data_IF_775065689671
#
_entry.id   IF_775065689671
#
_cell.length_a   1.000
_cell.length_b   1.000
_cell.length_c   1.000
_cell.angle_alpha   90.00
_cell.angle_beta   90.00
_cell.angle_gamma   90.00
#
_symmetry.space_group_name_H-M   'P 1'
#
loop_
_entity.id
_entity.type
_entity.pdbx_description
1 polymer ?
#
# COMPACT_ATOMS: atom_id res chain seq x y z
N UNK A 1 -16.77 45.70 7.33
CA UNK A 1 -16.73 44.33 6.61
C UNK A 1 -16.03 43.56 7.21
N UNK A 2 -16.21 42.35 7.88
CA UNK A 2 -16.14 41.65 8.64
C UNK A 2 -14.90 40.69 7.85
N UNK A 3 -13.79 40.32 8.36
CA UNK A 3 -12.53 39.52 7.55
C UNK A 3 -13.40 38.15 7.53
N UNK A 4 -12.99 37.82 6.02
CA UNK A 4 -13.28 36.37 5.84
C UNK A 4 -12.85 35.41 6.74
N UNK A 5 -13.45 34.50 7.29
CA UNK A 5 -12.64 33.43 8.25
C UNK A 5 -12.62 32.38 7.13
N UNK A 6 -11.22 31.47 7.45
CA UNK A 6 -11.10 30.23 6.94
C UNK A 6 -11.71 29.38 8.02
N UNK A 7 -12.35 28.78 7.43
CA UNK A 7 -12.57 27.12 8.07
C UNK A 7 -12.12 25.85 8.17
N UNK A 8 -11.66 25.19 9.24
CA UNK A 8 -11.00 23.51 9.05
C UNK A 8 -12.62 22.76 7.99
N UNK A 9 -12.45 22.37 7.45
CA UNK A 9 -13.34 21.05 6.46
C UNK A 9 -13.48 19.83 7.38
N UNK A 10 -12.45 19.78 7.77
CA UNK A 10 -12.32 18.48 8.72
C UNK A 10 -13.25 18.60 10.56
N UNK A 11 -13.10 19.56 11.17
CA UNK A 11 -14.00 19.73 12.24
C UNK A 11 -14.46 20.93 12.76
N UNK A 12 -14.64 21.87 11.33
CA UNK A 12 -15.90 23.04 11.31
C UNK A 12 -14.74 24.31 12.23
N UNK A 13 -13.64 23.78 12.88
CA UNK A 13 -13.09 25.38 13.50
C UNK A 13 -12.51 26.59 12.24
N UNK A 14 -13.19 27.50 12.85
CA UNK A 14 -12.81 28.56 11.95
C UNK A 14 -11.43 29.67 12.42
N UNK A 15 -10.66 29.69 11.42
CA UNK A 15 -9.68 30.65 11.85
C UNK A 15 -9.46 32.02 10.98
N UNK A 16 -8.74 33.08 11.69
CA UNK A 16 -8.91 34.37 10.99
C UNK A 16 -7.73 34.64 10.05
N UNK A 17 -6.88 33.52 9.55
CA UNK A 17 -5.73 33.57 8.67
C UNK A 17 -5.30 32.11 7.73
N UNK A 18 -5.50 32.01 6.40
CA UNK A 18 -5.28 30.77 6.42
C UNK A 18 -4.38 30.07 6.59
N UNK A 19 -3.38 30.84 6.63
CA UNK A 19 -1.89 30.00 7.25
C UNK A 19 -1.93 29.34 8.30
N UNK A 20 -2.94 29.31 9.08
CA UNK A 20 -3.13 28.97 10.81
C UNK A 20 -4.31 27.70 10.83
N UNK A 21 -5.35 27.92 9.18
CA UNK A 21 -6.33 26.99 8.98
C UNK A 21 -5.02 26.01 8.25
N UNK A 22 -4.11 26.44 7.32
CA UNK A 22 -3.48 25.08 6.93
C UNK A 22 -2.92 24.01 7.64
N UNK A 23 -2.07 25.32 8.78
CA UNK A 23 -1.26 24.41 9.83
C UNK A 23 -2.20 23.54 10.72
N UNK A 24 -3.71 23.73 11.47
CA UNK A 24 -4.25 23.42 12.47
C UNK A 24 -4.63 22.08 11.38
N UNK A 25 -4.98 21.96 9.63
CA UNK A 25 -5.18 20.79 9.05
C UNK A 25 -3.68 19.65 9.15
N UNK A 26 -2.68 20.33 9.02
CA UNK A 26 -1.61 19.32 9.28
C UNK A 26 -1.00 19.08 10.34
N UNK A 27 -1.41 19.53 11.93
CA UNK A 27 -1.06 19.45 12.60
C UNK A 27 -2.10 18.34 13.85
N UNK A 28 -3.43 18.91 13.43
CA UNK A 28 -4.71 17.96 14.33
C UNK A 28 -5.30 17.15 12.90
N UNK A 29 -5.32 17.01 11.94
CA UNK A 29 -6.00 16.21 11.06
C UNK A 29 -4.57 15.25 10.15
N UNK A 30 -3.72 16.12 9.76
CA UNK A 30 -2.34 15.17 8.83
C UNK A 30 -1.61 14.54 9.30
N UNK A 31 -1.79 14.40 10.62
CA UNK A 31 -1.23 13.13 11.07
C UNK A 31 0.64 12.95 11.22
N UNK A 32 0.66 14.24 11.32
CA UNK A 32 2.56 14.52 11.40
C UNK A 32 2.85 14.71 13.16
N UNK A 33 2.31 13.30 14.25
CA UNK A 33 2.77 13.04 15.15
C UNK A 33 3.94 12.46 15.01
N UNK A 34 4.94 13.27 15.30
CA UNK A 34 6.23 12.54 15.31
C UNK A 34 6.18 12.00 16.33
N UNK A 35 5.96 10.62 16.53
CA UNK A 35 6.29 9.74 17.93
C UNK A 35 7.99 9.65 18.50
N UNK A 36 8.23 10.18 19.79
CA UNK A 36 9.61 9.91 20.16
C UNK A 36 10.20 8.68 20.65
N UNK A 37 10.98 7.45 19.72
CA UNK A 37 11.09 6.37 19.88
C UNK A 37 11.96 6.18 21.08
N UNK A 38 12.25 7.19 21.90
CA UNK A 38 12.32 6.43 22.91
C UNK A 38 12.19 6.36 24.45
N UNK A 39 10.78 7.58 24.35
CA UNK A 39 9.64 7.43 25.39
C UNK A 39 8.41 6.99 24.59
N UNK A 40 8.20 7.45 23.48
CA UNK A 40 7.10 6.96 23.12
C UNK A 40 5.54 8.37 22.82
N UNK A 41 6.27 9.23 23.40
CA UNK A 41 5.35 10.62 23.16
C UNK A 41 4.93 11.05 22.30
N UNK A 42 3.82 11.76 21.87
CA UNK A 42 3.40 12.10 20.08
C UNK A 42 3.85 13.55 20.53
N UNK A 43 4.47 14.03 19.28
CA UNK A 43 4.64 15.34 19.67
C UNK A 43 3.84 16.07 17.98
N UNK A 44 2.69 16.67 17.85
CA UNK A 44 1.75 17.09 16.93
C UNK A 44 3.21 18.61 16.10
N UNK A 45 3.97 18.83 16.84
CA UNK A 45 4.62 19.49 15.47
C UNK A 45 6.50 19.39 15.97
N UNK A 46 7.25 19.86 14.36
CA UNK A 46 8.10 19.03 14.85
C UNK A 46 9.55 19.93 15.19
N UNK A 47 9.22 21.36 15.59
CA UNK A 47 10.14 21.70 16.38
C UNK A 47 9.96 21.66 17.78
N UNK A 48 8.59 21.55 18.32
CA UNK A 48 8.71 20.55 19.86
C UNK A 48 8.84 19.42 19.99
N UNK A 49 9.02 18.02 18.52
CA UNK A 49 9.90 16.73 18.95
C UNK A 49 11.48 17.63 19.04
N UNK A 50 11.59 18.39 17.89
CA UNK A 50 13.55 18.29 17.87
C UNK A 50 14.07 18.89 19.24
N UNK A 51 12.91 19.85 19.98
CA UNK A 51 13.33 20.38 21.51
C UNK A 51 13.36 19.23 22.56
N UNK A 52 12.12 18.53 22.21
CA UNK A 52 12.22 17.37 23.43
C UNK A 52 13.32 16.02 23.13
N UNK A 53 13.22 16.08 22.00
CA UNK A 53 14.88 15.29 21.92
C UNK A 53 16.09 15.37 22.14
N UNK A 54 16.28 16.85 22.19
CA UNK A 54 17.60 17.48 22.80
C UNK A 54 17.73 17.75 24.08
N UNK A 55 16.39 17.79 24.97
CA UNK A 55 16.06 17.65 26.55
C UNK A 55 16.19 16.35 27.31
N UNK A 56 15.90 15.34 26.39
CA UNK A 56 15.31 14.27 27.17
C UNK A 56 16.25 13.27 26.71
N UNK A 57 17.15 13.29 25.68
CA UNK A 57 17.52 11.78 25.64
C UNK A 57 18.97 12.40 24.75
N UNK A 58 19.49 13.63 24.67
CA UNK A 58 20.93 13.97 25.15
C UNK A 58 21.59 14.03 26.26
N UNK A 59 21.77 12.92 27.41
CA UNK A 59 23.01 12.79 27.33
C UNK A 59 23.56 11.35 27.86
N UNK A 60 24.96 10.46 27.45
CA UNK A 60 25.47 9.75 26.91
C UNK A 60 25.20 8.45 27.65
N UNK A 61 25.19 6.96 26.81
CA UNK A 61 25.69 6.12 27.50
C UNK A 61 24.46 4.47 27.70
N UNK A 62 24.82 3.83 27.18
CA UNK A 62 24.60 2.52 27.65
C UNK A 62 23.43 2.02 27.80
N UNK A 63 22.54 0.34 27.39
CA UNK A 63 21.65 -0.10 27.76
C UNK A 63 21.17 -0.53 28.82
N UNK A 64 19.97 -0.66 29.72
CA UNK A 64 19.18 -2.31 29.71
C UNK A 64 17.75 -1.48 30.00
N UNK A 65 17.19 -3.01 29.87
CA UNK A 65 15.80 -2.55 29.50
C UNK A 65 14.87 -3.02 31.30
N UNK A 66 14.17 -3.26 31.86
CA UNK A 66 13.13 -3.91 32.57
C UNK A 66 11.54 -3.61 32.42
N UNK A 67 10.97 -4.86 32.68
CA UNK A 67 9.80 -4.75 32.65
C UNK A 67 9.05 -4.42 33.94
N UNK A 68 8.08 -3.48 33.83
CA UNK A 68 6.87 -3.59 35.09
C UNK A 68 5.47 -4.21 34.53
N UNK A 69 4.63 -5.42 34.04
CA UNK A 69 3.43 -5.34 34.63
C UNK A 69 2.90 -4.76 35.80
N UNK A 70 2.01 -4.32 35.79
CA UNK A 70 0.48 -5.19 36.94
C UNK A 70 -0.19 -4.66 36.59
N UNK A 71 -1.47 -5.63 37.20
CA UNK A 71 -2.41 -6.16 36.65
C UNK A 71 -3.66 -5.28 37.62
N UNK A 72 -4.96 -5.39 36.83
CA UNK A 72 -6.01 -6.09 38.01
C UNK A 72 -7.28 -5.13 36.97
N UNK A 73 -8.44 -5.18 36.93
CA UNK A 73 -9.17 -6.58 37.23
C UNK A 73 -10.86 -6.11 36.67
N UNK A 74 -11.20 -7.11 35.38
CA UNK A 74 -12.51 -7.99 35.89
C UNK A 74 -13.61 -6.79 35.83
N UNK A 75 -14.45 -7.12 35.05
CA UNK A 75 -15.76 -7.40 35.12
C UNK A 75 -16.65 -8.01 33.52
N UNK A 76 -17.19 -9.23 33.96
CA UNK A 76 -17.85 -10.08 32.91
C UNK A 76 -19.24 -9.69 32.94
N UNK A 77 -19.96 -10.06 31.79
CA UNK A 77 -21.48 -10.35 31.68
C UNK A 77 -21.38 -11.01 30.26
N UNK A 78 -21.58 -12.61 30.33
CA UNK A 78 -22.24 -12.85 28.94
C UNK A 78 -23.53 -12.48 28.61
N UNK A 79 -24.54 -12.91 27.47
CA UNK A 79 -25.50 -13.17 27.51
C UNK A 79 -25.67 -13.92 25.71
N UNK A 80 -25.95 -15.00 25.53
CA UNK A 80 -26.61 -15.63 24.27
C UNK A 80 -27.27 -15.28 23.99
N UNK A 81 -28.15 -15.19 22.55
CA UNK A 81 -28.94 -16.02 21.86
C UNK A 81 -28.87 -16.50 20.39
N UNK A 82 -29.76 -17.63 20.12
CA UNK A 82 -29.64 -18.12 18.63
C UNK A 82 -29.96 -17.37 17.48
N UNK A 83 -29.96 -17.67 16.26
CA UNK A 83 -30.60 -18.52 14.87
C UNK A 83 -30.87 -17.18 14.69
N UNK A 84 -31.03 -17.22 12.79
CA UNK A 84 -31.71 -17.80 11.73
C UNK A 84 -31.40 -17.09 10.26
N UNK A 85 -30.87 -17.55 9.70
CA UNK A 85 -30.93 -17.45 7.89
C UNK A 85 -32.43 -17.42 7.93
N UNK A 86 -32.95 -16.32 7.38
CA UNK A 86 -33.12 -16.28 5.53
C UNK A 86 -32.73 -15.60 4.32
N UNK A 87 -32.88 -16.72 3.17
CA UNK A 87 -32.76 -16.23 1.78
C UNK A 87 -33.97 -14.68 1.74
N UNK A 88 -33.90 -14.10 0.89
CA UNK A 88 -33.87 -13.67 -0.50
C UNK A 88 -33.88 -12.21 -1.22
N UNK A 89 -33.32 -11.90 -1.84
CA UNK A 89 -33.92 -10.55 -2.95
C UNK A 89 -33.73 -9.65 -2.57
N UNK A 90 -33.15 -8.05 -2.63
CA UNK A 90 -34.10 -7.27 -3.51
C UNK A 90 -32.64 -6.68 -4.12
N UNK A 91 -33.26 -6.65 -5.92
CA UNK A 91 -32.13 -5.66 -6.55
C UNK A 91 -32.46 -4.10 -6.35
N UNK A 92 -30.73 -3.66 -5.76
CA UNK A 92 -30.26 -1.94 -5.95
C UNK A 92 -29.70 -2.53 -7.47
N UNK A 93 -30.42 -1.27 -8.46
CA UNK A 93 -29.56 -1.18 -9.37
C UNK A 93 -28.57 -0.28 -9.14
N UNK A 94 -27.16 -1.16 -9.38
CA UNK A 94 -25.63 -0.76 -9.25
C UNK A 94 -25.09 0.31 -10.21
N UNK A 95 -24.77 1.56 -9.96
CA UNK A 95 -24.87 2.65 -11.35
C UNK A 95 -23.45 2.49 -11.44
N UNK A 96 -22.67 2.30 -11.74
CA UNK A 96 -21.53 1.98 -12.04
C UNK A 96 -21.00 0.86 -13.26
N UNK A 97 -19.75 1.43 -14.32
CA UNK A 97 -19.75 0.94 -15.63
C UNK A 97 -18.31 0.09 -14.88
N UNK A 98 -18.64 -1.30 -15.40
CA UNK A 98 -17.51 -2.16 -15.28
C UNK A 98 -16.82 -2.32 -16.67
N UNK A 99 -15.25 -2.35 -16.19
CA UNK A 99 -15.03 -2.23 -17.38
C UNK A 99 -13.83 -3.50 -17.16
N UNK A 100 -13.42 -4.52 -17.71
CA UNK A 100 -12.49 -5.78 -17.45
C UNK A 100 -11.42 -5.67 -18.70
N UNK A 101 -10.12 -5.73 -18.22
CA UNK A 101 -9.33 -6.10 -19.07
C UNK A 101 -7.74 -6.86 -18.44
N UNK A 102 -7.56 -8.01 -19.83
CA UNK A 102 -6.95 -9.63 -19.43
C UNK A 102 -7.13 -10.06 -18.47
N UNK A 103 -8.61 -10.67 -18.67
CA UNK A 103 -9.45 -11.96 -18.79
C UNK A 103 -9.52 -11.42 -17.21
N UNK A 104 -10.07 -10.07 -16.74
CA UNK A 104 -10.06 -9.88 -15.15
C UNK A 104 -9.43 -9.54 -14.17
N UNK A 105 -8.37 -10.01 -14.46
CA UNK A 105 -7.31 -9.58 -13.83
C UNK A 105 -7.21 -8.23 -13.60
N UNK A 106 -7.44 -7.14 -14.66
CA UNK A 106 -7.69 -5.34 -14.49
C UNK A 106 -9.00 -5.42 -14.38
N UNK A 107 -9.43 -4.72 -13.19
CA UNK A 107 -10.84 -4.52 -13.11
C UNK A 107 -10.91 -2.65 -13.16
N UNK A 108 -11.86 -1.90 -13.54
CA UNK A 108 -11.83 -0.53 -13.90
C UNK A 108 -13.53 -0.31 -12.95
N UNK A 109 -14.03 0.46 -12.06
CA UNK A 109 -15.27 0.47 -11.54
C UNK A 109 -15.24 2.10 -11.56
N UNK A 110 -15.85 2.32 -12.45
CA UNK A 110 -16.52 4.01 -13.03
C UNK A 110 -17.74 4.26 -12.67
N UNK A 111 -18.23 5.11 -11.33
CA UNK A 111 -18.80 6.01 -10.70
C UNK A 111 -18.66 7.65 -11.40
N UNK A 112 -20.32 7.94 -12.36
CA UNK A 112 -20.29 9.11 -12.73
C UNK A 112 -20.93 10.11 -11.81
N UNK A 113 -20.53 11.04 -12.21
CA UNK A 113 -21.62 12.55 -11.76
C UNK A 113 -22.73 12.66 -11.96
N UNK A 114 -23.87 12.61 -11.15
CA UNK A 114 -24.92 12.80 -11.67
C UNK A 114 -24.96 14.05 -11.37
N UNK A 115 -25.54 15.02 -12.71
CA UNK A 115 -26.70 16.15 -12.38
C UNK A 115 -25.66 17.54 -12.97
N UNK A 116 -26.26 18.77 -12.97
CA UNK A 116 -25.98 20.03 -12.95
C UNK A 116 -25.26 20.79 -11.62
N UNK A 117 -24.88 20.02 -10.40
CA UNK A 117 -24.65 20.34 -8.83
C UNK A 117 -23.33 20.51 -9.06
N UNK A 118 -22.99 21.66 -8.61
CA UNK A 118 -21.42 21.95 -8.18
C UNK A 118 -20.81 21.28 -7.31
N UNK A 119 -20.94 20.36 -7.53
CA UNK A 119 -20.04 19.30 -6.23
C UNK A 119 -18.93 19.82 -5.98
N UNK A 120 -18.71 20.19 -4.40
CA UNK A 120 -17.01 20.05 -4.32
C UNK A 120 -16.80 18.68 -4.49
N UNK A 121 -15.64 18.78 -4.57
CA UNK A 121 -14.74 17.32 -4.57
C UNK A 121 -14.98 16.28 -3.76
N UNK A 122 -14.87 16.65 -2.62
CA UNK A 122 -14.61 16.08 -1.15
C UNK A 122 -16.24 15.91 -0.49
N UNK A 123 -17.09 16.78 -1.06
CA UNK A 123 -18.47 15.99 -0.75
C UNK A 123 -19.04 14.83 -1.46
N UNK A 124 -18.31 15.06 -2.87
CA UNK A 124 -18.60 14.26 -4.28
C UNK A 124 -18.31 12.68 -3.43
N UNK A 125 -16.47 12.55 -3.06
CA UNK A 125 -15.57 11.61 -2.60
C UNK A 125 -16.71 10.81 -1.61
N UNK A 126 -16.79 11.63 -0.61
CA UNK A 126 -17.69 11.64 0.99
C UNK A 126 -18.97 10.64 0.35
N UNK A 127 -19.88 11.09 -0.17
CA UNK A 127 -20.38 10.72 -0.91
C UNK A 127 -20.66 9.00 -1.89
N UNK A 128 -19.77 8.84 -2.38
CA UNK A 128 -18.91 7.99 -3.07
C UNK A 128 -18.30 6.86 -2.04
N UNK A 129 -18.19 7.09 -0.72
CA UNK A 129 -16.83 6.41 0.33
C UNK A 129 -18.01 4.68 0.88
N UNK A 130 -18.96 4.92 0.98
CA UNK A 130 -19.69 3.77 1.11
C UNK A 130 -19.79 2.57 -0.28
N UNK A 131 -19.82 3.23 -1.47
CA UNK A 131 -19.88 2.64 -2.75
C UNK A 131 -18.27 2.26 -2.77
N UNK A 132 -17.18 2.64 -2.94
CA UNK A 132 -15.76 2.17 -3.33
C UNK A 132 -15.39 1.16 -1.82
N UNK A 133 -15.86 1.83 -1.06
CA UNK A 133 -15.48 0.88 0.26
C UNK A 133 -16.10 -0.87 0.01
N UNK A 134 -17.43 -0.64 -0.41
CA UNK A 134 -18.07 -1.86 -0.87
C UNK A 134 -17.48 -2.90 -2.06
N UNK A 135 -17.16 -2.28 -3.05
CA UNK A 135 -16.22 -2.58 -4.27
C UNK A 135 -15.14 -3.32 -3.93
N UNK A 136 -14.58 -2.75 -3.26
CA UNK A 136 -12.73 -2.94 -2.32
C UNK A 136 -13.54 -3.99 -1.45
N UNK A 137 -14.72 -4.10 -0.50
CA UNK A 137 -14.66 -5.88 0.33
C UNK A 137 -14.97 -6.91 -0.54
N UNK A 138 -15.73 -6.18 -1.02
CA UNK A 138 -16.38 -7.28 -2.34
C UNK A 138 -14.71 -8.24 -2.96
N UNK A 139 -13.84 -7.09 -3.70
CA UNK A 139 -12.62 -7.33 -4.38
C UNK A 139 -11.45 -8.49 -3.40
N UNK A 140 -11.48 -7.68 -2.20
CA UNK A 140 -10.46 -8.24 -1.53
C UNK A 140 -10.72 -9.92 -1.05
N UNK A 141 -12.00 -9.85 -0.08
CA UNK A 141 -12.63 -11.37 0.10
C UNK A 141 -12.40 -12.15 -1.45
N UNK A 142 -12.38 -12.18 -2.51
CA UNK A 142 -12.24 -12.93 -3.48
C UNK A 142 -10.60 -13.38 -3.95
N UNK A 143 -9.93 -12.06 -3.72
CA UNK A 143 -8.46 -12.17 -4.16
C UNK A 143 -7.23 -11.23 -3.58
N UNK A 144 -6.17 -11.20 -3.14
CA UNK A 144 -5.30 -9.81 -2.45
C UNK A 144 -5.57 -9.12 -3.87
N UNK A 145 -5.44 -7.86 -3.43
CA UNK A 145 -6.15 -6.65 -4.65
C UNK A 145 -5.00 -5.83 -4.41
N UNK A 146 -4.21 -4.90 -5.79
CA UNK A 146 -3.59 -3.77 -5.96
C UNK A 146 -4.46 -2.79 -6.01
N UNK A 147 -4.84 -1.68 -5.46
CA UNK A 147 -5.89 -0.72 -6.41
C UNK A 147 -4.86 0.75 -5.97
N UNK A 148 -5.78 1.68 -7.14
CA UNK A 148 -5.85 3.14 -6.74
C UNK A 148 -7.10 3.64 -7.05
N UNK A 149 -7.06 4.71 -7.02
CA UNK A 149 -8.19 5.91 -7.18
C UNK A 149 -8.15 6.96 -8.15
N UNK A 150 -9.01 7.32 -9.07
CA UNK A 150 -8.52 8.52 -10.06
C UNK A 150 -10.06 9.55 -9.91
N UNK A 151 -10.04 10.42 -9.82
CA UNK A 151 -10.69 11.56 -9.87
C UNK A 151 -11.02 12.23 -11.38
N UNK A 152 -11.85 12.40 -12.31
CA UNK A 152 -11.63 13.49 -13.42
C UNK A 152 -12.82 14.51 -12.83
N UNK A 153 -11.98 16.02 -12.99
CA UNK A 153 -12.70 17.33 -12.92
C UNK A 153 -12.76 17.90 -13.85
N UNK A 154 -13.67 18.70 -14.13
CA UNK A 154 -13.96 20.12 -15.23
C UNK A 154 -14.06 20.87 -14.64
N UNK A 155 -13.16 22.12 -15.11
CA UNK A 155 -13.23 23.72 -14.52
C UNK A 155 -13.21 24.02 -15.79
N UNK A 156 -13.54 25.37 -15.87
CA UNK A 156 -14.40 26.76 -16.39
C UNK A 156 -13.76 27.72 -15.97
N UNK A 157 -13.28 28.70 -17.35
CA UNK A 157 -12.50 29.88 -17.37
C UNK A 157 -13.55 30.69 -18.24
N UNK A 158 -14.09 31.66 -18.00
CA UNK A 158 -14.23 32.94 -18.65
C UNK A 158 -13.58 33.78 -19.15
N UNK A 159 -13.50 33.99 -20.71
CA UNK A 159 -12.36 34.61 -21.09
C UNK A 159 -12.94 35.46 -22.53
N UNK A 160 -13.75 36.65 -21.84
CA UNK A 160 -15.13 37.45 -22.77
C UNK A 160 -16.00 36.40 -22.89
N UNK A 161 -16.19 36.56 -24.18
CA UNK A 161 -17.66 35.45 -24.53
C UNK A 161 -17.29 34.11 -24.84
N UNK A 162 -16.03 33.67 -24.61
CA UNK A 162 -15.65 32.39 -24.97
C UNK A 162 -15.82 31.39 -23.36
N UNK A 163 -16.04 30.62 -23.17
CA UNK A 163 -15.89 29.60 -21.94
C UNK A 163 -14.72 28.71 -22.53
N UNK A 164 -13.82 28.47 -21.66
CA UNK A 164 -12.39 27.81 -21.95
C UNK A 164 -12.39 26.25 -20.96
N UNK A 165 -12.59 25.15 -21.40
CA UNK A 165 -12.67 24.32 -20.06
C UNK A 165 -11.16 23.62 -20.28
N UNK A 166 -11.04 22.71 -19.18
CA UNK A 166 -10.21 21.66 -18.62
C UNK A 166 -10.47 20.50 -17.65
N UNK A 167 -9.76 20.04 -18.32
CA UNK A 167 -10.34 18.37 -17.10
C UNK A 167 -9.35 17.39 -16.44
N UNK A 168 -8.81 18.39 -15.36
CA UNK A 168 -7.57 17.50 -15.00
C UNK A 168 -7.73 15.93 -14.31
N UNK A 169 -6.94 15.52 -13.96
CA UNK A 169 -7.33 14.14 -13.54
C UNK A 169 -6.35 14.03 -12.02
N UNK A 170 -6.73 13.60 -10.59
CA UNK A 170 -6.43 13.70 -9.24
C UNK A 170 -6.29 12.28 -9.28
N UNK A 171 -4.78 12.07 -8.69
CA UNK A 171 -4.60 10.55 -8.61
C UNK A 171 -4.26 10.16 -7.34
N UNK A 172 -4.83 8.80 -6.35
CA UNK A 172 -5.03 8.56 -5.48
C UNK A 172 -3.17 7.70 -4.93
N UNK A 173 -2.99 7.36 -3.90
CA UNK A 173 -2.15 6.53 -3.33
C UNK A 173 -2.71 5.14 -4.41
N UNK A 174 -1.56 4.50 -4.25
CA UNK A 174 -1.70 2.66 -4.58
C UNK A 174 -1.47 2.07 -3.65
N UNK A 175 -2.67 1.00 -3.47
CA UNK A 175 -2.57 0.51 -1.82
C UNK A 175 -2.69 -1.13 -2.43
N UNK A 176 -1.68 -1.75 -1.44
CA UNK A 176 -2.04 -3.34 -1.35
C UNK A 176 -3.00 -3.60 -0.40
N UNK A 177 -4.36 -4.43 -0.76
CA UNK A 177 -5.38 -4.75 0.27
C UNK A 177 -5.06 -6.28 0.25
N UNK A 178 -4.83 -6.66 1.48
CA UNK A 178 -4.81 -8.30 1.98
C UNK A 178 -6.13 -8.43 3.10
N UNK A 179 -6.34 -7.63 3.12
CA UNK A 179 -7.64 -7.88 4.74
C UNK A 179 -8.65 -6.80 4.13
N UNK A 180 -9.74 -6.67 4.65
CA UNK A 180 -10.73 -5.71 4.42
C UNK A 180 -10.34 -5.29 5.23
N UNK A 181 -9.95 -5.03 6.90
CA UNK A 181 -9.27 -4.06 7.86
C UNK A 181 -8.68 -2.99 7.39
N UNK A 182 -7.86 -2.96 6.36
CA UNK A 182 -6.84 -2.20 5.72
C UNK A 182 -8.06 -1.17 4.67
N UNK A 183 -9.25 -1.20 4.76
CA UNK A 183 -9.39 -0.78 3.63
C UNK A 183 -10.06 0.59 4.00
N UNK A 184 -10.40 1.04 5.34
CA UNK A 184 -10.39 1.83 5.98
C UNK A 184 -9.29 3.25 5.99
N UNK A 185 -8.22 2.41 6.13
CA UNK A 185 -6.79 3.21 6.30
C UNK A 185 -6.09 3.59 4.59
N UNK A 186 -6.56 2.83 4.21
CA UNK A 186 -6.28 2.97 2.50
C UNK A 186 -7.28 4.07 1.82
N UNK A 187 -8.34 3.97 1.87
CA UNK A 187 -9.30 4.78 1.42
C UNK A 187 -8.71 6.59 2.00
N UNK A 188 -8.78 6.33 3.33
CA UNK A 188 -8.43 7.81 3.61
C UNK A 188 -7.22 8.30 3.36
N UNK A 189 -5.92 7.50 3.22
CA UNK A 189 -4.64 7.72 2.47
C UNK A 189 -4.88 8.67 1.32
N UNK A 190 -5.64 7.98 0.32
CA UNK A 190 -5.64 7.81 -0.89
C UNK A 190 -6.71 9.36 -1.30
N UNK A 191 -7.77 9.43 -0.54
CA UNK A 191 -9.05 10.11 -0.93
C UNK A 191 -8.13 11.50 -0.09
N UNK A 192 -7.12 11.72 0.97
CA UNK A 192 -6.27 12.95 1.22
C UNK A 192 -5.17 13.16 0.23
N UNK A 193 -4.79 12.28 -0.37
CA UNK A 193 -3.89 12.71 -1.07
C UNK A 193 -4.10 13.66 -2.68
N UNK A 194 -5.60 13.07 -2.96
CA UNK A 194 -6.53 13.24 -3.80
C UNK A 194 -6.73 14.81 -3.87
N UNK A 195 -7.04 14.98 -2.73
CA UNK A 195 -7.73 16.46 -2.07
C UNK A 195 -6.28 17.56 -2.07
N UNK A 196 -5.36 17.12 -1.54
CA UNK A 196 -3.82 18.33 -1.76
C UNK A 196 -3.95 18.08 -2.88
N UNK A 197 -3.76 17.19 -4.06
CA UNK A 197 -3.29 17.78 -5.47
C UNK A 197 -4.72 18.72 -6.05
N UNK A 198 -5.82 18.36 -5.82
CA UNK A 198 -7.13 19.07 -6.10
C UNK A 198 -6.15 20.57 -5.84
N UNK A 199 -6.32 20.95 -4.41
CA UNK A 199 -5.65 21.89 -3.53
C UNK A 199 -4.93 22.81 -4.37
N UNK A 200 -3.61 22.06 -4.46
CA UNK A 200 -2.35 22.52 -5.10
C UNK A 200 -2.82 22.85 -6.62
N UNK A 201 -3.29 22.47 -7.47
CA UNK A 201 -3.99 22.94 -8.67
C UNK A 201 -4.74 23.77 -8.79
N UNK A 202 -5.77 24.02 -7.21
CA UNK A 202 -6.24 25.52 -7.30
C UNK A 202 -5.83 26.35 -7.42
N UNK A 203 -4.34 26.39 -6.29
CA UNK A 203 -3.83 27.57 -5.67
C UNK A 203 -2.79 28.05 -7.28
N UNK A 204 -2.25 26.98 -7.75
CA UNK A 204 -1.72 27.49 -9.39
C UNK A 204 -2.37 27.79 -10.74
N UNK A 205 -3.68 27.77 -10.60
CA UNK A 205 -4.56 27.76 -11.48
C UNK A 205 -5.51 29.24 -10.87
N UNK A 206 -5.01 30.00 -12.68
CA UNK A 206 -5.58 32.02 -12.16
C UNK A 206 -6.62 31.60 -12.85
N UNK A 207 -7.71 32.12 -12.35
CA UNK A 207 -9.16 32.25 -12.40
C UNK A 207 -9.91 31.02 -13.36
N UNK A 208 -9.24 29.62 -13.15
CA UNK A 208 -10.40 28.16 -13.23
C UNK A 208 -10.98 28.54 -11.87
N UNK A 209 -12.52 28.67 -12.53
CA UNK A 209 -13.77 27.65 -11.49
C UNK A 209 -14.49 26.37 -11.83
N UNK A 210 -14.55 25.57 -10.73
CA UNK A 210 -14.75 24.16 -10.56
C UNK A 210 -16.17 24.31 -11.25
N UNK A 211 -16.21 23.44 -12.09
CA UNK A 211 -17.71 23.42 -13.14
C UNK A 211 -18.48 22.31 -12.20
N UNK A 212 -17.50 21.04 -12.73
CA UNK A 212 -18.25 19.37 -11.84
C UNK A 212 -17.21 18.71 -12.04
N UNK A 213 -17.63 17.67 -10.85
CA UNK A 213 -16.44 16.51 -10.88
C UNK A 213 -17.48 15.73 -11.91
N UNK A 214 -16.33 14.92 -12.55
CA UNK A 214 -16.99 14.10 -14.33
C UNK A 214 -17.06 12.65 -13.71
N UNK A 215 -16.40 12.01 -13.19
CA UNK A 215 -16.04 10.49 -12.65
C UNK A 215 -15.42 10.53 -11.82
N UNK A 216 -15.60 9.18 -11.05
CA UNK A 216 -14.62 8.38 -9.96
C UNK A 216 -14.30 7.23 -10.00
N UNK A 217 -12.79 6.62 -10.43
CA UNK A 217 -12.76 5.94 -10.98
C UNK A 217 -11.95 4.89 -9.84
N UNK A 218 -12.30 3.44 -9.77
CA UNK A 218 -11.80 2.62 -8.76
C UNK A 218 -10.85 1.74 -9.98
N UNK A 219 -9.55 1.53 -10.18
CA UNK A 219 -8.55 0.88 -10.63
C UNK A 219 -7.63 -0.41 -9.65
N UNK A 220 -8.52 -1.16 -10.22
CA UNK A 220 -8.13 -2.61 -8.91
C UNK A 220 -7.59 -3.82 -10.06
N UNK A 221 -6.39 -3.92 -9.78
CA UNK A 221 -5.14 -5.54 -9.86
C UNK A 221 -5.29 -6.57 -9.46
N UNK A 222 -4.91 -7.28 -9.73
CA UNK A 222 -5.35 -9.20 -9.13
C UNK A 222 -3.15 -8.77 -8.34
N UNK A 223 -3.52 -8.80 -7.03
CA UNK A 223 -1.89 -8.82 -6.26
C UNK A 223 -1.74 -10.19 -6.07
N UNK A 224 -0.61 -11.01 -6.47
CA UNK A 224 0.32 -12.31 -6.07
C UNK A 224 1.08 -12.02 -5.27
N UNK A 225 1.17 -11.82 -3.75
CA UNK A 225 2.31 -11.76 -3.02
C UNK A 225 3.31 -12.96 -3.24
N UNK A 226 4.48 -12.38 -4.07
CA UNK A 226 5.43 -13.98 -4.08
C UNK A 226 6.00 -13.94 -2.85
N UNK A 227 5.16 -15.00 -2.16
CA UNK A 227 6.34 -15.22 -1.29
C UNK A 227 6.57 -16.77 -1.39
N UNK A 228 8.09 -16.93 -1.74
CA UNK A 228 8.69 -17.72 -1.84
C UNK A 228 8.86 -18.50 -0.40
N UNK A 229 8.43 -19.15 0.42
CA UNK A 229 8.49 -19.59 1.84
C UNK A 229 8.57 -21.16 1.71
N UNK A 230 8.16 -22.31 1.02
CA UNK A 230 8.22 -23.21 1.21
C UNK A 230 8.40 -23.89 -0.80
N UNK A 231 8.76 -24.87 -0.43
CA UNK A 231 8.95 -25.85 -2.21
C UNK A 231 7.26 -25.43 -3.20
N UNK A 232 7.90 -24.93 -4.14
CA UNK A 232 6.27 -25.18 -5.21
C UNK A 232 7.20 -25.45 -6.33
N UNK A 233 6.18 -26.35 -7.01
CA UNK A 233 5.98 -27.69 -8.22
C UNK A 233 6.23 -26.75 -9.34
N UNK A 234 7.42 -27.05 -9.96
CA UNK A 234 7.61 -26.12 -11.18
C UNK A 234 6.83 -26.49 -12.40
N UNK A 235 5.73 -25.42 -12.97
CA UNK A 235 5.08 -25.48 -13.90
C UNK A 235 5.28 -26.45 -14.81
N UNK A 236 4.60 -27.53 -15.73
CA UNK A 236 4.49 -28.35 -16.23
C UNK A 236 6.06 -28.40 -17.93
N UNK A 237 6.00 -27.01 -18.23
CA UNK A 237 6.48 -26.70 -19.73
C UNK A 237 7.99 -26.58 -19.01
N UNK A 238 8.53 -25.80 -17.87
CA UNK A 238 9.50 -25.70 -17.20
C UNK A 238 10.11 -27.14 -16.67
N UNK A 239 9.28 -27.69 -15.79
CA UNK A 239 9.62 -29.43 -15.73
C UNK A 239 10.00 -29.94 -16.42
N UNK A 240 9.61 -29.92 -18.20
CA UNK A 240 10.09 -30.76 -19.10
C UNK A 240 11.02 -29.87 -19.67
N UNK A 241 11.77 -29.02 -19.29
CA UNK A 241 12.76 -28.31 -20.09
C UNK A 241 13.98 -28.77 -18.77
N UNK A 242 14.00 -29.37 -17.78
CA UNK A 242 15.14 -29.93 -17.04
C UNK A 242 16.20 -28.84 -16.63
N UNK A 243 16.22 -27.48 -16.61
CA UNK A 243 17.21 -26.83 -16.89
C UNK A 243 16.82 -25.48 -15.29
N UNK A 244 15.96 -26.04 -14.51
CA UNK A 244 16.07 -25.19 -13.48
C UNK A 244 16.25 -26.46 -12.25
N UNK A 245 17.55 -26.20 -11.44
CA UNK A 245 17.03 -26.86 -10.08
C UNK A 245 15.99 -26.22 -9.41
N UNK A 246 15.19 -27.14 -8.65
CA UNK A 246 14.19 -26.69 -7.68
C UNK A 246 14.45 -27.48 -6.79
N UNK A 247 15.12 -27.00 -5.35
CA UNK A 247 15.50 -27.59 -4.19
C UNK A 247 14.30 -28.21 -3.55
N UNK A 248 13.69 -29.31 -2.77
CA UNK A 248 12.36 -29.78 -2.25
C UNK A 248 12.44 -29.06 -0.64
N UNK A 249 11.87 -28.35 -0.55
CA UNK A 249 11.72 -28.15 1.03
C UNK A 249 10.36 -27.85 1.76
N UNK A 250 10.36 -28.39 3.19
CA UNK A 250 9.52 -28.40 3.72
C UNK A 250 9.30 -27.09 4.93
N UNK A 251 10.69 -26.24 4.69
CA UNK A 251 11.07 -25.10 6.18
C UNK A 251 10.23 -23.41 5.00
N UNK A 252 10.37 -22.75 5.77
CA UNK A 252 10.51 -20.83 5.01
C UNK A 252 11.78 -20.39 4.85
N UNK A 253 12.69 -21.49 4.16
CA UNK A 253 14.26 -21.56 3.51
C UNK A 253 14.15 -21.35 2.45
N UNK A 254 13.15 -21.51 1.25
CA UNK A 254 13.32 -21.80 -0.10
C UNK A 254 14.42 -20.27 -0.49
N UNK A 255 14.64 -19.78 -0.40
CA UNK A 255 15.34 -18.82 -0.53
C UNK A 255 16.74 -18.78 -0.59
N UNK A 256 17.27 -19.31 0.50
CA UNK A 256 18.85 -19.91 0.78
C UNK A 256 19.44 -20.92 0.23
N UNK A 257 18.13 -22.39 -0.17
CA UNK A 257 18.17 -23.32 -1.08
C UNK A 257 18.55 -23.08 -1.86
N UNK A 258 17.67 -22.58 -2.56
CA UNK A 258 17.93 -21.73 -4.12
C UNK A 258 19.23 -20.92 -4.40
N UNK A 259 19.60 -19.97 -3.14
CA UNK A 259 20.75 -19.57 -3.55
C UNK A 259 22.15 -20.43 -3.64
N UNK A 260 22.11 -21.21 -2.02
CA UNK A 260 23.19 -22.49 -2.45
C UNK A 260 23.13 -22.85 -4.18
N UNK A 261 21.83 -23.23 -4.08
CA UNK A 261 22.40 -24.49 -5.34
C UNK A 261 22.96 -23.59 -6.59
N UNK A 262 23.22 -22.45 -6.31
CA UNK A 262 23.63 -22.27 -7.72
C UNK A 262 25.63 -21.53 -8.02
N UNK A 263 26.39 -21.84 -6.89
CA UNK A 263 27.30 -21.38 -6.46
C UNK A 263 27.71 -23.45 -5.92
N UNK A 264 26.82 -24.19 -5.61
CA UNK A 264 26.96 -25.69 -5.07
C UNK A 264 26.49 -26.14 -5.70
N UNK A 265 26.26 -26.74 -7.03
CA UNK A 265 25.73 -27.27 -7.76
C UNK A 265 25.73 -29.27 -7.44
N UNK A 266 24.25 -29.54 -6.80
CA UNK A 266 24.30 -31.00 -6.15
C UNK A 266 24.63 -31.94 -7.53
N UNK A 267 25.50 -32.79 -7.40
CA UNK A 267 26.01 -34.28 -8.93
C UNK A 267 24.77 -35.11 -8.41
N UNK A 268 24.09 -35.33 -7.43
CA UNK A 268 22.83 -36.41 -7.15
C UNK A 268 21.94 -36.07 -7.01
N UNK A 269 20.98 -35.99 -7.61
CA UNK A 269 19.17 -35.46 -7.16
C UNK A 269 19.56 -34.00 -6.73
N UNK A 270 20.31 -33.04 -7.53
CA UNK A 270 20.16 -31.92 -7.30
C UNK A 270 18.51 -31.36 -6.64
N UNK A 271 17.69 -31.79 -6.35
CA UNK A 271 16.32 -31.46 -5.55
C UNK A 271 16.69 -31.59 -4.60
N UNK A 272 17.53 -32.27 -3.95
CA UNK A 272 17.30 -32.83 -2.51
C UNK A 272 18.25 -31.83 -1.71
N UNK A 273 17.97 -31.53 -0.61
CA UNK A 273 18.64 -30.23 0.48
C UNK A 273 19.25 -31.10 0.85
N UNK A 274 19.51 -31.97 1.09
CA UNK A 274 20.79 -32.69 2.13
C UNK A 274 22.25 -32.38 1.24
N UNK A 275 22.46 -32.27 -0.47
CA UNK A 275 23.31 -31.87 -1.05
C UNK A 275 23.72 -30.32 -0.64
N UNK A 276 23.22 -29.69 0.10
CA UNK A 276 23.27 -28.11 0.50
C UNK A 276 23.48 -27.71 2.06
N UNK A 277 23.52 -29.05 3.24
CA UNK A 277 23.44 -28.67 4.24
C UNK A 277 24.74 -28.22 5.00
N UNK A 278 25.50 -28.82 4.25
CA UNK A 278 26.75 -28.21 5.05
C UNK A 278 27.38 -26.91 4.19
N UNK A 279 26.61 -26.56 3.07
CA UNK A 279 27.05 -25.39 2.50
C UNK A 279 26.35 -24.23 3.37
N UNK A 280 25.12 -24.60 4.41
CA UNK A 280 24.69 -23.42 4.79
C UNK A 280 25.51 -21.98 5.77
N UNK A 281 26.60 -22.63 5.88
CA UNK A 281 27.25 -21.35 6.83
C UNK A 281 28.25 -20.91 5.75
N UNK A 282 28.09 -21.32 4.67
CA UNK A 282 29.32 -20.76 3.42
C UNK A 282 28.86 -19.00 3.38
N UNK A 283 27.46 -18.88 3.66
CA UNK A 283 26.53 -17.55 3.35
C UNK A 283 25.80 -17.00 4.55
N UNK A 284 26.02 -15.75 4.52
CA UNK A 284 25.77 -14.89 5.99
C UNK A 284 24.24 -14.64 5.22
N UNK A 285 23.37 -15.43 6.17
CA UNK A 285 21.93 -15.04 6.50
C UNK A 285 21.51 -14.01 7.75
N UNK A 286 22.25 -13.50 8.28
CA UNK A 286 21.83 -12.73 10.06
C UNK A 286 21.35 -11.78 9.27
N UNK A 287 20.46 -11.07 10.35
CA UNK A 287 19.08 -10.09 9.98
C UNK A 287 18.11 -9.93 8.76
N UNK A 288 18.22 -11.43 8.53
CA UNK A 288 17.41 -11.39 7.48
C UNK A 288 16.41 -12.58 7.38
N UNK A 289 15.00 -11.73 8.44
CA UNK A 289 13.93 -12.90 8.34
C UNK A 289 13.21 -13.85 7.02
N UNK A 290 12.99 -15.35 7.29
CA UNK A 290 12.72 -15.96 6.78
C UNK A 290 11.22 -15.76 6.76
N UNK A 291 10.46 -16.38 5.76
CA UNK A 291 10.65 -16.07 4.27
C UNK A 291 11.22 -14.88 3.78
N UNK A 292 12.33 -14.91 2.88
CA UNK A 292 13.26 -13.73 2.49
C UNK A 292 12.45 -13.05 1.54
N UNK A 293 12.09 -11.51 1.92
CA UNK A 293 11.96 -10.67 0.93
C UNK A 293 12.35 -10.05 0.40
N UNK A 294 11.70 -9.76 -1.55
CA UNK A 294 12.65 -9.90 -2.48
C UNK A 294 13.34 -7.90 -2.13
N UNK A 295 12.47 -7.09 -1.37
CA UNK A 295 13.39 -5.88 -0.98
C UNK A 295 14.47 -6.09 0.30
N UNK A 296 14.81 -7.36 0.80
CA UNK A 296 15.89 -7.55 1.79
C UNK A 296 16.98 -8.14 0.54
N UNK A 297 16.76 -8.79 -0.54
CA UNK A 297 17.70 -8.92 -1.12
C UNK A 297 18.84 -8.10 -1.77
N UNK A 298 18.93 -6.88 -1.96
CA UNK A 298 20.31 -6.22 -1.98
C UNK A 298 20.70 -5.64 -0.92
N UNK A 299 20.57 -6.29 0.40
CA UNK A 299 21.28 -6.14 1.42
C UNK A 299 21.78 -7.63 1.78
N UNK A 300 21.14 -8.79 1.40
CA UNK A 300 21.93 -10.21 1.12
C UNK A 300 22.66 -9.79 0.41
N UNK A 301 23.00 -9.55 -0.93
CA UNK A 301 23.85 -9.14 -2.04
C UNK A 301 25.08 -8.51 -1.45
N UNK A 302 24.77 -7.45 -1.01
CA UNK A 302 26.09 -6.61 -0.26
C UNK A 302 26.76 -7.31 0.41
N UNK A 303 26.51 -8.35 1.61
CA UNK A 303 26.92 -9.24 2.72
C UNK A 303 27.47 -10.21 2.28
N UNK A 304 26.89 -11.25 1.26
CA UNK A 304 27.79 -11.72 0.40
C UNK A 304 28.73 -11.83 -0.47
N UNK A 305 28.32 -10.82 -1.52
CA UNK A 305 29.20 -10.26 -2.87
C UNK A 305 28.68 -10.66 -3.81
N UNK A 306 27.46 -11.69 -3.59
CA UNK A 306 26.85 -12.51 -4.88
C UNK A 306 25.52 -11.27 -5.69
N UNK A 307 25.76 -11.34 -6.56
CA UNK A 307 24.48 -10.84 -7.58
C UNK A 307 23.48 -11.80 -8.18
N UNK A 308 22.23 -11.37 -7.64
CA UNK A 308 21.22 -12.01 -7.36
C UNK A 308 20.25 -11.62 -8.82
N UNK A 309 19.30 -12.08 -10.02
CA UNK A 309 18.35 -11.84 -10.50
C UNK A 309 17.05 -12.54 -9.95
N UNK A 310 16.05 -12.19 -9.45
CA UNK A 310 14.94 -13.33 -9.43
C UNK A 310 13.80 -12.85 -10.73
N UNK A 311 13.64 -13.88 -11.30
CA UNK A 311 12.25 -13.42 -11.96
C UNK A 311 11.15 -14.40 -11.81
N UNK A 312 9.83 -13.72 -12.25
CA UNK A 312 8.29 -14.55 -11.92
C UNK A 312 8.05 -15.33 -13.78
N UNK A 313 7.89 -16.56 -13.00
CA UNK A 313 6.92 -16.93 -14.80
C UNK A 313 5.27 -16.99 -14.36
N UNK A 314 4.39 -16.38 -15.78
CA UNK A 314 3.31 -16.55 -15.64
C UNK A 314 2.60 -16.64 -16.93
N UNK A 315 2.21 -17.51 -17.28
CA UNK A 315 1.44 -18.01 -18.29
C UNK A 315 2.57 -18.41 -19.77
N UNK A 316 3.26 -18.52 -19.26
CA UNK A 316 4.53 -18.69 -20.21
C UNK A 316 5.28 -17.54 -20.88
N UNK A 317 5.11 -16.75 -19.61
CA UNK A 317 6.12 -15.68 -19.47
C UNK A 317 7.49 -15.16 -18.73
N UNK A 318 8.15 -14.88 -18.79
CA UNK A 318 9.47 -14.56 -17.72
C UNK A 318 9.04 -12.78 -17.60
N UNK A 319 9.41 -12.40 -16.59
CA UNK A 319 9.27 -10.96 -16.34
C UNK A 319 10.07 -10.61 -15.15
N UNK A 320 11.21 -9.88 -15.11
CA UNK A 320 11.79 -9.12 -14.20
C UNK A 320 11.09 -8.88 -12.90
N UNK A 321 11.69 -9.73 -11.23
CA UNK A 321 11.19 -9.19 -9.76
C UNK A 321 12.15 -8.80 -9.02
N UNK A 322 13.05 -9.11 -9.74
CA UNK A 322 14.74 -7.93 -8.88
C UNK A 322 15.60 -8.31 -9.92
N UNK A 323 16.41 -7.37 -10.06
CA UNK A 323 17.49 -7.36 -10.86
C UNK A 323 18.77 -6.91 -10.30
N UNK A 324 19.65 -7.30 -9.98
CA UNK A 324 20.74 -6.76 -9.67
C UNK A 324 21.46 -5.67 -10.09
N UNK A 325 22.25 -4.58 -9.61
CA UNK A 325 22.45 -3.52 -10.02
C UNK A 325 23.99 -3.57 -10.59
N UNK A 326 24.56 -4.24 -9.61
CA UNK A 326 26.49 -4.92 -9.21
C UNK A 326 26.60 -5.73 -9.77
N UNK A 327 27.63 -6.04 -10.95
CA UNK A 327 27.98 -7.45 -11.31
C UNK A 327 29.63 -8.07 -10.87
N UNK A 328 28.87 -8.35 -9.57
CA UNK A 328 29.81 -9.34 -8.89
C UNK A 328 30.36 -10.45 -9.30
N UNK A 329 31.13 -11.51 -8.51
CA UNK A 329 32.27 -12.37 -9.36
C UNK A 329 31.18 -13.76 -9.01
N UNK A 330 30.52 -13.46 -8.00
CA UNK A 330 29.24 -14.73 -8.10
C UNK A 330 27.75 -14.30 -8.82
N UNK A 331 27.08 -14.89 -9.71
CA UNK A 331 25.70 -14.84 -9.80
C UNK A 331 25.16 -15.96 -9.74
N UNK A 332 23.77 -15.50 -9.39
CA UNK A 332 22.70 -16.14 -9.11
C UNK A 332 21.55 -16.00 -9.67
N UNK A 333 20.76 -16.59 -10.50
CA UNK A 333 19.56 -16.81 -11.91
C UNK A 333 18.57 -17.17 -10.98
N UNK A 334 17.69 -16.89 -10.43
CA UNK A 334 16.42 -17.23 -9.83
C UNK A 334 15.08 -17.12 -10.19
N UNK A 335 13.87 -18.10 -9.88
CA UNK A 335 12.70 -17.92 -10.62
C UNK A 335 11.63 -18.19 -9.66
#
# INVERSE_FOLDING_TARGET
>A
MAPAKFECILCGKSFTRRFALDRHIRTIHGGESSKCKFCGQNFSRKDSYLRHIKSHHQQGGGPVGEVIENKTNENINEEKSQTEDPSSENDEVDCFTEEEAINGNLRKYTMEGKGKSIFDPLSYLKSKEDEIRSVLRREVLRKNIKYYLTMQVRFKKQKGDAIETTEPHFHGRCHILLKPEDIEHSLRESVMKMINSFIEYQREGSNWTLDRVMNVNIHIATYIPIKGSSYLPLPAKLAKKKAIVNPQNNDHKCFMWSVLASPFPGRRNPQRIINYVDHTNDLDFSDIPFPVKVADIPKFEKRNGISINVFGYERGILFPLHLTKERGVRHANLL
#
